data_IF_881707501736
#
_entry.id   IF_881707501736
#
_cell.length_a   1.000
_cell.length_b   1.000
_cell.length_c   1.000
_cell.angle_alpha   90.00
_cell.angle_beta   90.00
_cell.angle_gamma   90.00
#
_symmetry.space_group_name_H-M   'P 1'
#
loop_
_entity.id
_entity.type
_entity.pdbx_description
1 polymer ?
#
# COMPACT_ATOMS: atom_id res chain seq x y z
N UNK A 1 -41.79 -12.38 -55.58
CA UNK A 1 -40.42 -13.31 -54.31
C UNK A 1 -39.61 -12.20 -53.55
N UNK A 2 -40.27 -11.43 -52.61
CA UNK A 2 -39.83 -10.78 -51.24
C UNK A 2 -39.55 -11.02 -50.30
N UNK A 3 -38.21 -10.94 -50.00
CA UNK A 3 -37.99 -11.58 -48.83
C UNK A 3 -37.74 -10.44 -47.49
N UNK A 4 -38.45 -10.82 -46.77
CA UNK A 4 -38.22 -9.69 -45.41
C UNK A 4 -37.46 -10.81 -44.78
N UNK A 5 -36.25 -9.83 -44.39
CA UNK A 5 -35.38 -10.01 -43.31
C UNK A 5 -36.35 -9.24 -41.57
N UNK A 6 -36.33 -10.24 -40.89
CA UNK A 6 -36.25 -9.86 -39.32
C UNK A 6 -35.42 -9.75 -38.70
N UNK A 7 -35.21 -8.29 -38.34
CA UNK A 7 -34.20 -7.91 -37.88
C UNK A 7 -34.35 -8.12 -36.42
N UNK A 8 -34.10 -9.33 -35.14
CA UNK A 8 -33.97 -9.68 -34.04
C UNK A 8 -33.01 -8.69 -33.58
N UNK A 9 -33.47 -7.49 -32.79
CA UNK A 9 -32.48 -6.76 -32.44
C UNK A 9 -32.13 -7.92 -30.97
N UNK A 10 -30.86 -8.17 -30.71
CA UNK A 10 -30.85 -8.62 -29.38
C UNK A 10 -30.64 -7.47 -28.69
N UNK A 11 -31.42 -7.91 -27.37
CA UNK A 11 -31.58 -6.83 -26.31
C UNK A 11 -30.57 -7.32 -25.52
N UNK A 12 -29.08 -6.30 -25.60
CA UNK A 12 -28.20 -6.72 -24.25
C UNK A 12 -28.73 -6.32 -23.24
N UNK A 13 -28.79 -7.37 -22.47
CA UNK A 13 -29.31 -7.95 -20.85
C UNK A 13 -28.37 -7.23 -20.16
N UNK A 14 -28.32 -5.85 -19.94
CA UNK A 14 -27.37 -5.22 -18.97
C UNK A 14 -27.09 -5.98 -17.87
N UNK A 15 -26.35 -6.77 -17.47
CA UNK A 15 -26.77 -7.66 -16.27
C UNK A 15 -25.95 -6.83 -15.10
N UNK A 16 -26.20 -6.62 -13.66
CA UNK A 16 -26.01 -6.12 -12.83
C UNK A 16 -24.59 -6.61 -12.59
N UNK A 17 -23.78 -5.77 -12.05
CA UNK A 17 -21.95 -6.21 -11.91
C UNK A 17 -22.04 -6.92 -10.85
N UNK A 18 -21.20 -8.07 -11.11
CA UNK A 18 -20.84 -9.62 -10.05
C UNK A 18 -20.46 -8.60 -8.98
N UNK A 19 -21.50 -9.56 -7.79
CA UNK A 19 -20.97 -8.61 -6.79
C UNK A 19 -19.97 -9.05 -5.94
N UNK A 20 -19.81 -10.81 -5.96
CA UNK A 20 -18.74 -11.18 -5.10
C UNK A 20 -18.18 -12.86 -5.76
N UNK A 21 -16.86 -12.60 -5.29
CA UNK A 21 -16.34 -14.08 -5.78
C UNK A 21 -16.82 -15.07 -5.28
N UNK A 22 -16.35 -16.22 -5.93
CA UNK A 22 -16.90 -17.63 -5.67
C UNK A 22 -15.35 -17.91 -4.78
N UNK A 23 -14.46 -17.28 -4.68
CA UNK A 23 -13.27 -17.96 -3.89
C UNK A 23 -11.84 -16.63 -3.93
N UNK A 24 -11.61 -16.49 -3.13
CA UNK A 24 -10.52 -15.09 -2.77
C UNK A 24 -9.54 -15.16 -3.64
N UNK A 25 -9.23 -14.29 -4.63
CA UNK A 25 -8.14 -14.33 -5.93
C UNK A 25 -7.08 -13.62 -5.28
N UNK A 26 -5.44 -13.93 -5.81
CA UNK A 26 -4.59 -13.54 -5.66
C UNK A 26 -3.81 -13.48 -6.78
N UNK A 27 -3.06 -12.38 -7.41
CA UNK A 27 -2.46 -12.30 -8.60
C UNK A 27 -0.71 -11.70 -8.34
N UNK A 28 0.26 -11.80 -8.97
CA UNK A 28 1.24 -11.36 -9.26
C UNK A 28 0.95 -10.84 -10.59
N UNK A 29 1.25 -9.24 -10.79
CA UNK A 29 1.15 -8.77 -12.39
C UNK A 29 1.99 -7.50 -12.48
N UNK A 30 2.10 -7.58 -13.61
CA UNK A 30 2.90 -6.06 -13.39
C UNK A 30 2.33 -4.99 -13.96
N UNK A 31 3.14 -3.86 -13.74
CA UNK A 31 2.58 -2.25 -13.30
C UNK A 31 3.31 -1.26 -14.41
N UNK A 32 3.17 -1.10 -15.76
CA UNK A 32 3.71 0.13 -16.30
C UNK A 32 4.10 1.75 -14.99
N UNK A 33 3.39 1.58 -13.74
CA UNK A 33 3.20 2.62 -13.39
C UNK A 33 4.03 2.18 -11.58
N UNK A 34 4.47 1.25 -11.41
CA UNK A 34 5.28 0.87 -10.50
C UNK A 34 5.94 1.49 -10.12
N UNK A 35 6.47 1.33 -8.89
CA UNK A 35 7.88 2.14 -8.50
C UNK A 35 9.14 1.95 -9.12
N UNK A 36 9.31 0.33 -9.72
CA UNK A 36 10.76 0.52 -10.14
C UNK A 36 10.20 -0.18 -11.60
N UNK A 37 10.95 -0.21 -12.72
CA UNK A 37 12.21 0.65 -13.11
C UNK A 37 11.45 2.20 -13.17
N UNK A 38 13.18 2.20 -12.61
CA UNK A 38 13.23 4.01 -13.34
C UNK A 38 13.53 3.93 -14.73
N UNK A 39 12.74 5.03 -15.14
CA UNK A 39 13.01 6.10 -16.27
C UNK A 39 14.54 5.87 -16.55
N UNK A 40 15.29 5.14 -17.18
CA UNK A 40 16.93 5.23 -16.78
C UNK A 40 17.24 6.83 -17.69
N UNK A 41 16.37 7.50 -18.62
CA UNK A 41 16.95 8.82 -18.80
C UNK A 41 16.49 9.83 -18.05
N UNK A 42 16.15 9.56 -17.11
CA UNK A 42 15.57 10.89 -16.08
C UNK A 42 16.86 11.74 -15.47
N UNK A 43 16.83 12.70 -14.94
CA UNK A 43 17.67 13.37 -14.16
C UNK A 43 18.00 11.91 -13.05
N UNK A 44 16.57 11.76 -12.42
CA UNK A 44 16.60 11.36 -11.16
C UNK A 44 16.94 9.71 -10.83
N UNK A 45 17.05 9.07 -12.18
CA UNK A 45 17.36 8.01 -12.64
C UNK A 45 18.97 8.25 -12.50
N UNK A 46 19.26 8.87 -13.10
CA UNK A 46 20.55 9.33 -13.34
C UNK A 46 21.38 9.79 -11.97
N UNK A 47 20.93 10.35 -11.13
CA UNK A 47 21.76 10.56 -10.19
C UNK A 47 21.74 9.71 -8.73
N UNK A 48 20.39 8.74 -9.11
CA UNK A 48 20.76 7.48 -8.16
C UNK A 48 21.64 6.46 -8.72
N UNK A 49 21.20 6.15 -9.87
CA UNK A 49 22.86 5.09 -10.50
C UNK A 49 23.94 5.88 -10.35
N UNK A 50 24.51 5.73 -9.23
CA UNK A 50 25.85 6.65 -9.55
C UNK A 50 26.80 5.77 -9.58
N UNK A 51 26.81 4.25 -9.76
CA UNK A 51 27.76 3.46 -10.28
C UNK A 51 27.74 2.81 -11.76
N UNK A 52 28.84 2.23 -12.55
CA UNK A 52 28.71 2.15 -13.98
C UNK A 52 30.10 1.05 -13.75
N UNK A 53 29.41 0.06 -14.24
CA UNK A 53 30.46 -1.49 -15.29
C UNK A 53 30.17 -1.66 -16.50
N UNK A 54 30.84 -1.26 -17.51
CA UNK A 54 30.45 -1.06 -19.00
C UNK A 54 28.81 -0.07 -19.32
N UNK A 55 27.92 -1.25 -19.55
CA UNK A 55 26.45 -0.23 -19.30
C UNK A 55 25.50 -0.69 -18.31
N UNK A 56 26.49 -1.54 -17.95
CA UNK A 56 25.38 -1.67 -16.66
C UNK A 56 25.31 -0.04 -15.19
N UNK A 57 24.14 0.06 -15.26
CA UNK A 57 24.08 1.25 -13.65
C UNK A 57 23.78 0.49 -13.00
N UNK A 58 24.77 0.92 -11.36
CA UNK A 58 24.63 0.70 -9.76
C UNK A 58 24.31 1.55 -8.77
N UNK A 59 23.83 1.28 -7.81
CA UNK A 59 23.88 2.04 -6.75
C UNK A 59 24.53 1.51 -5.91
N UNK A 60 25.75 2.08 -5.78
CA UNK A 60 26.77 1.94 -4.27
C UNK A 60 26.01 2.90 -2.69
N UNK A 61 25.64 1.78 -1.98
CA UNK A 61 25.26 2.18 -0.71
C UNK A 61 26.20 2.83 0.16
N UNK A 62 26.28 2.97 0.90
CA UNK A 62 26.82 3.72 2.44
C UNK A 62 27.45 2.47 2.95
N UNK A 63 27.36 1.42 2.76
CA UNK A 63 28.19 0.17 3.06
C UNK A 63 28.90 -0.21 2.14
N UNK A 64 29.22 0.76 0.84
CA UNK A 64 30.07 0.09 -0.30
C UNK A 64 29.28 -1.42 -0.80
N UNK A 65 28.10 -1.53 -0.51
CA UNK A 65 27.31 -2.53 -1.45
C UNK A 65 26.75 -1.73 -2.52
N UNK A 66 27.32 -2.89 -3.85
CA UNK A 66 26.55 -1.92 -5.37
C UNK A 66 25.20 -3.49 -5.40
N UNK A 67 24.41 -2.47 -5.73
CA UNK A 67 23.16 -2.73 -6.24
C UNK A 67 22.71 -2.61 -7.73
N UNK A 68 22.91 -3.61 -8.77
CA UNK A 68 22.89 -3.18 -10.44
C UNK A 68 21.24 -2.88 -10.61
N UNK A 69 20.70 -2.18 -11.29
CA UNK A 69 19.81 -2.17 -11.76
C UNK A 69 18.99 -3.04 -12.09
N UNK A 70 19.49 -3.68 -13.99
CA UNK A 70 19.17 -4.96 -14.28
C UNK A 70 18.83 -6.09 -13.55
N UNK A 71 19.21 -6.37 -11.72
CA UNK A 71 18.81 -7.32 -11.29
C UNK A 71 17.92 -6.63 -9.51
N UNK A 72 17.90 -5.79 -9.09
CA UNK A 72 17.60 -5.45 -8.21
C UNK A 72 16.01 -4.00 -8.27
N UNK A 73 16.41 -3.07 -9.43
CA UNK A 73 15.56 -1.92 -10.14
C UNK A 73 14.47 -2.52 -10.95
N UNK A 74 14.43 -3.84 -11.05
CA UNK A 74 13.97 -4.24 -12.66
C UNK A 74 12.69 -4.57 -12.51
N UNK A 75 12.20 -5.07 -11.59
CA UNK A 75 11.06 -5.54 -10.98
C UNK A 75 9.64 -4.95 -11.27
N UNK A 76 8.69 -4.95 -12.50
CA UNK A 76 7.72 -4.23 -12.18
C UNK A 76 6.57 -4.83 -11.76
N UNK A 77 6.90 -5.42 -10.96
CA UNK A 77 5.39 -6.44 -10.25
C UNK A 77 4.87 -5.85 -9.16
N UNK A 78 3.44 -6.46 -8.87
CA UNK A 78 2.77 -5.96 -8.05
C UNK A 78 1.61 -6.95 -7.64
N UNK A 79 2.05 -7.55 -5.77
CA UNK A 79 0.55 -8.49 -5.67
C UNK A 79 -0.46 -7.84 -5.43
N UNK A 80 -1.58 -8.44 -6.08
CA UNK A 80 -3.23 -7.87 -5.83
C UNK A 80 -3.99 -9.13 -4.85
N UNK A 81 -4.69 -8.59 -4.02
CA UNK A 81 -5.66 -9.64 -3.70
C UNK A 81 -7.30 -9.30 -3.21
N UNK A 82 -7.86 -10.17 -3.93
CA UNK A 82 -8.96 -9.30 -3.42
C UNK A 82 -10.11 -10.71 -2.60
N UNK A 83 -10.46 -11.06 -1.29
CA UNK A 83 -10.73 -11.93 -0.30
C UNK A 83 -12.27 -12.31 -1.20
N UNK A 84 -12.19 -13.58 -1.14
CA UNK A 84 -13.88 -14.47 -1.64
C UNK A 84 -14.87 -13.52 -0.81
N UNK A 85 -15.03 -12.90 0.11
CA UNK A 85 -16.32 -12.05 0.38
C UNK A 85 -16.47 -10.54 0.38
N UNK A 86 -15.36 -10.40 -0.41
CA UNK A 86 -15.57 -9.17 -1.24
C UNK A 86 -16.93 -7.98 -1.74
N UNK A 87 -17.22 -7.40 -1.51
CA UNK A 87 -18.23 -6.60 -2.50
C UNK A 87 -18.13 -5.80 -2.88
N UNK A 88 -17.77 -5.52 -4.04
CA UNK A 88 -17.63 -4.21 -4.89
C UNK A 88 -18.84 -2.88 -4.94
N UNK A 89 -19.95 -3.43 -4.44
CA UNK A 89 -21.45 -2.84 -4.55
C UNK A 89 -21.26 -1.67 -2.71
N UNK A 90 -20.53 -2.72 -2.10
CA UNK A 90 -20.41 -2.31 -0.60
C UNK A 90 -19.13 -1.28 -0.66
N UNK A 91 -20.02 -0.27 0.65
CA UNK A 91 -18.16 0.42 1.00
C UNK A 91 -17.01 -0.36 1.21
N UNK A 92 -16.18 -0.41 0.30
CA UNK A 92 -14.46 -0.43 0.73
C UNK A 92 -13.81 0.25 0.81
N UNK A 93 -12.25 -0.49 0.72
CA UNK A 93 -10.49 0.43 0.75
C UNK A 93 -10.02 -0.69 0.08
N UNK A 94 -8.90 0.18 -0.42
CA UNK A 94 -7.88 -0.60 -0.93
C UNK A 94 -6.85 -0.21 0.38
N UNK A 95 -6.23 -1.15 0.74
CA UNK A 95 -4.76 -1.62 1.43
C UNK A 95 -4.11 -1.60 0.66
N UNK A 96 -2.97 -0.40 0.73
CA UNK A 96 -1.41 -0.27 0.09
C UNK A 96 -0.75 -0.69 0.72
N UNK A 97 0.32 -1.75 0.59
CA UNK A 97 1.27 -2.16 1.37
C UNK A 97 2.62 -2.03 1.04
N UNK A 98 3.77 -1.64 1.76
CA UNK A 98 4.88 -1.04 1.07
C UNK A 98 5.70 -1.93 1.97
N UNK A 99 6.59 -2.77 1.40
CA UNK A 99 7.25 -3.97 2.51
C UNK A 99 8.70 -2.89 2.54
N UNK A 100 9.65 -3.93 3.44
CA UNK A 100 10.67 -3.46 4.21
C UNK A 100 11.39 -3.87 3.58
N UNK A 101 13.15 -3.39 4.01
CA UNK A 101 14.27 -4.10 2.87
C UNK A 101 13.88 -5.55 2.63
N UNK A 102 15.12 -5.78 1.61
CA UNK A 102 15.19 -7.13 1.41
C UNK A 102 13.88 -7.89 0.74
N UNK A 103 12.91 -7.13 0.68
CA UNK A 103 11.63 -8.26 0.37
C UNK A 103 11.29 -8.87 -0.89
N UNK A 104 10.97 -10.15 -1.59
CA UNK A 104 10.59 -10.37 -2.26
C UNK A 104 8.58 -10.50 -2.33
N UNK A 105 8.18 -10.31 -3.41
CA UNK A 105 6.70 -10.30 -3.59
C UNK A 105 6.04 -11.75 -2.44
N UNK A 106 6.28 -12.66 -3.37
CA UNK A 106 6.16 -14.03 -3.25
C UNK A 106 6.55 -14.53 -1.73
N UNK A 107 7.75 -14.72 -2.01
CA UNK A 107 8.67 -15.06 -0.51
C UNK A 107 8.40 -14.39 1.17
N UNK A 108 7.94 -13.20 0.94
CA UNK A 108 7.99 -11.90 1.92
C UNK A 108 6.77 -11.05 2.07
N UNK A 109 5.74 -11.30 1.23
CA UNK A 109 4.34 -10.54 1.47
C UNK A 109 3.62 -11.63 1.36
N UNK A 110 3.44 -12.44 0.85
CA UNK A 110 2.47 -13.74 -0.03
C UNK A 110 2.82 -14.26 1.58
N UNK A 111 3.88 -15.56 1.73
CA UNK A 111 4.35 -16.58 1.97
C UNK A 111 4.86 -16.03 3.29
N UNK A 112 5.42 -15.24 3.92
CA UNK A 112 6.17 -14.95 5.01
C UNK A 112 5.00 -14.51 6.04
N UNK A 113 4.65 -13.12 5.64
CA UNK A 113 3.50 -12.19 6.00
C UNK A 113 2.94 -12.62 6.33
N UNK A 114 1.88 -13.39 4.98
CA UNK A 114 0.98 -13.86 4.83
C UNK A 114 -0.68 -12.70 4.84
N UNK A 115 0.17 -11.54 3.82
CA UNK A 115 -0.68 -10.57 3.83
C UNK A 115 -2.39 -10.64 3.04
N UNK A 116 -1.90 -11.60 2.05
CA UNK A 116 -3.50 -12.09 1.50
C UNK A 116 -4.52 -12.70 2.68
N UNK A 117 -3.82 -13.42 3.54
CA UNK A 117 -4.50 -14.13 4.68
C UNK A 117 -5.27 -13.51 5.53
N UNK A 118 -4.41 -12.46 6.09
CA UNK A 118 -4.77 -11.37 6.62
C UNK A 118 -5.37 -10.55 6.41
N UNK A 119 -6.03 -9.92 5.05
CA UNK A 119 -6.78 -9.25 4.38
C UNK A 119 -7.65 -10.00 4.45
N UNK A 120 -7.73 -11.80 4.00
CA UNK A 120 -8.99 -12.46 4.13
C UNK A 120 -9.76 -12.85 5.52
N UNK A 121 -9.17 -12.74 6.36
CA UNK A 121 -9.56 -13.23 7.71
C UNK A 121 -10.20 -12.14 7.83
N UNK A 122 -9.70 -10.75 7.81
CA UNK A 122 -10.92 -9.36 8.89
C UNK A 122 -12.34 -9.22 8.22
N UNK A 123 -12.58 -8.53 8.54
CA UNK A 123 -14.17 -8.24 8.39
C UNK A 123 -14.40 -7.39 7.76
N UNK A 124 -12.65 -6.59 7.32
CA UNK A 124 -13.57 -5.27 6.60
C UNK A 124 -13.45 -6.18 4.82
N UNK A 125 -14.22 -4.88 3.84
CA UNK A 125 -14.56 -4.97 2.47
C UNK A 125 -13.64 -4.55 1.81
N UNK A 126 -12.24 -5.30 2.25
CA UNK A 126 -10.69 -4.61 1.59
C UNK A 126 -9.96 -5.49 0.53
N UNK A 127 -9.66 -5.08 -0.10
CA UNK A 127 -8.35 -5.10 -1.19
C UNK A 127 -6.83 -5.08 -1.05
N UNK A 128 -6.27 -5.85 -1.37
CA UNK A 128 -4.77 -5.50 -1.46
C UNK A 128 -4.18 -4.95 -2.34
N UNK A 129 -2.61 -4.14 -2.21
CA UNK A 129 -2.31 -4.01 -3.69
C UNK A 129 -0.57 -3.62 -2.81
N UNK A 130 0.49 -4.49 -3.56
CA UNK A 130 1.49 -4.51 -2.99
C UNK A 130 2.45 -3.86 -3.94
N UNK A 131 3.26 -3.08 -4.02
CA UNK A 131 4.26 -3.19 -5.55
C UNK A 131 5.43 -3.61 -4.84
N UNK A 132 6.38 -4.33 -5.97
CA UNK A 132 7.52 -4.51 -5.53
C UNK A 132 8.38 -3.11 -5.74
N UNK A 133 9.39 -3.36 -4.89
CA UNK A 133 10.66 -2.16 -4.49
C UNK A 133 11.53 -2.94 -4.72
N UNK A 134 12.79 -1.97 -4.70
CA UNK A 134 13.91 -2.75 -4.45
C UNK A 134 14.34 -4.28 -4.45
N UNK A 135 14.10 -4.95 -5.28
CA UNK A 135 14.27 -6.29 -4.87
C UNK A 135 15.44 -6.94 -4.21
N UNK A 136 14.96 -7.58 -2.79
CA UNK A 136 15.95 -8.45 -2.40
C UNK A 136 17.10 -7.69 -1.85
N UNK A 137 16.77 -5.92 -2.01
CA UNK A 137 17.92 -5.03 -1.50
C UNK A 137 17.77 -4.38 0.18
N UNK A 138 18.35 -3.89 0.87
CA UNK A 138 18.73 -2.95 1.63
C UNK A 138 18.38 -1.69 1.30
N UNK A 139 16.95 -1.52 0.31
CA UNK A 139 17.38 0.17 -0.08
C UNK A 139 16.04 0.67 0.30
N UNK A 140 15.84 1.96 0.46
CA UNK A 140 14.79 2.53 0.88
C UNK A 140 14.23 3.47 -0.34
N UNK A 141 14.69 3.35 -1.61
CA UNK A 141 14.36 4.27 -2.44
C UNK A 141 12.83 3.84 -2.96
N UNK A 142 12.01 5.17 -2.76
CA UNK A 142 10.59 5.13 -3.17
C UNK A 142 10.44 5.01 -5.07
N UNK A 143 11.44 4.75 -5.76
CA UNK A 143 11.17 4.58 -7.64
C UNK A 143 10.06 5.94 -7.67
N UNK A 144 9.29 5.66 -8.78
CA UNK A 144 8.48 6.08 -9.34
C UNK A 144 7.29 7.19 -8.42
N UNK A 145 7.21 6.65 -7.20
CA UNK A 145 6.35 7.52 -5.82
C UNK A 145 7.03 8.93 -6.04
N UNK A 146 8.22 9.18 -6.05
CA UNK A 146 9.18 10.58 -5.57
C UNK A 146 8.38 11.36 -6.39
N UNK A 147 7.92 11.14 -7.79
CA UNK A 147 7.28 12.16 -8.66
C UNK A 147 6.38 12.67 -8.67
N UNK A 148 5.89 13.66 -8.67
CA UNK A 148 4.35 14.51 -8.58
C UNK A 148 3.31 13.59 -9.00
N UNK A 149 2.38 13.11 -8.91
CA UNK A 149 1.20 12.63 -8.94
C UNK A 149 1.71 10.60 -8.98
N UNK A 150 2.58 9.95 -8.99
CA UNK A 150 3.17 9.41 -9.47
C UNK A 150 2.37 7.94 -8.43
N UNK A 151 2.03 8.44 -7.20
CA UNK A 151 1.29 7.29 -6.65
C UNK A 151 -0.13 6.95 -6.83
N UNK A 152 -0.98 8.29 -7.56
CA UNK A 152 -2.12 8.57 -8.15
C UNK A 152 -2.28 7.95 -9.62
N UNK A 153 -1.54 7.66 -10.29
CA UNK A 153 -1.01 6.77 -11.44
C UNK A 153 -0.80 5.55 -10.97
N UNK A 154 -0.51 5.14 -9.93
CA UNK A 154 0.06 4.00 -9.61
C UNK A 154 -1.52 3.32 -8.88
N UNK A 155 -2.08 4.71 -8.47
CA UNK A 155 -3.49 3.60 -7.74
C UNK A 155 -4.86 3.59 -9.33
N UNK A 156 -4.85 4.26 -10.30
CA UNK A 156 -6.02 4.33 -11.08
C UNK A 156 -5.09 3.25 -12.33
N UNK A 157 -3.54 2.85 -12.13
CA UNK A 157 -3.86 1.07 -13.17
C UNK A 157 -3.93 0.19 -11.86
N UNK A 158 -3.95 0.01 -10.66
CA UNK A 158 -4.37 -0.93 -9.57
C UNK A 158 -5.84 -1.07 -9.79
N UNK A 159 -6.81 -0.39 -9.88
CA UNK A 159 -7.97 -0.23 -10.29
C UNK A 159 -8.46 -1.11 -11.52
N UNK A 160 -7.55 -1.03 -12.02
CA UNK A 160 -7.60 -1.51 -13.89
C UNK A 160 -7.61 -3.15 -13.48
N UNK A 161 -6.25 -3.23 -13.26
CA UNK A 161 -6.01 -5.24 -12.63
C UNK A 161 -6.85 -5.65 -11.44
N UNK A 162 -7.10 -4.54 -10.64
CA UNK A 162 -8.46 -5.38 -9.72
C UNK A 162 -9.34 -5.57 -10.48
N UNK A 163 -9.98 -4.84 -11.17
CA UNK A 163 -11.00 -4.61 -12.12
C UNK A 163 -10.84 -6.10 -12.82
N UNK A 164 -10.07 -6.37 -13.61
CA UNK A 164 -9.36 -7.92 -14.62
C UNK A 164 -9.90 -8.69 -13.27
N UNK A 165 -8.97 -8.28 -12.16
CA UNK A 165 -8.66 -9.87 -11.53
C UNK A 165 -9.98 -10.41 -10.67
N UNK A 166 -10.82 -9.33 -10.34
CA UNK A 166 -12.12 -9.43 -9.69
C UNK A 166 -12.83 -10.55 -11.27
N UNK A 167 -12.85 -9.90 -12.21
CA UNK A 167 -13.70 -10.65 -13.31
C UNK A 167 -14.91 -9.23 -14.31
N UNK A 168 -15.28 -8.57 -13.85
CA UNK A 168 -15.87 -7.45 -14.37
C UNK A 168 -15.63 -6.13 -14.74
N UNK A 169 -15.39 -5.55 -15.39
CA UNK A 169 -14.75 -4.28 -15.84
C UNK A 169 -15.32 -3.33 -15.59
N UNK A 170 -16.78 -3.37 -15.14
CA UNK A 170 -17.39 -2.34 -14.94
C UNK A 170 -17.32 -1.56 -13.82
N UNK A 171 -16.34 -2.80 -12.67
CA UNK A 171 -15.98 -2.35 -11.38
C UNK A 171 -14.96 -1.48 -11.14
N UNK A 172 -14.22 -0.91 -12.77
CA UNK A 172 -13.42 -0.23 -12.23
C UNK A 172 -13.50 1.05 -12.10
N UNK A 173 -14.44 1.70 -12.07
CA UNK A 173 -15.06 3.36 -11.72
C UNK A 173 -15.37 3.27 -10.00
N UNK A 174 -15.62 2.53 -9.46
CA UNK A 174 -16.00 2.02 -7.91
C UNK A 174 -14.33 1.49 -7.83
N UNK A 175 -13.90 1.16 -8.03
CA UNK A 175 -11.94 1.03 -7.56
C UNK A 175 -11.46 1.74 -7.54
N UNK A 176 -11.68 2.71 -9.02
CA UNK A 176 -10.74 4.23 -8.78
C UNK A 176 -11.69 5.44 -7.59
N UNK A 177 -12.56 4.99 -7.30
CA UNK A 177 -13.11 5.91 -6.11
C UNK A 177 -12.75 5.78 -4.67
N UNK A 178 -12.77 4.13 -4.68
CA UNK A 178 -12.29 3.67 -2.94
C UNK A 178 -11.03 4.17 -2.36
N UNK A 179 -11.71 4.80 -0.87
CA UNK A 179 -10.32 5.22 -0.02
C UNK A 179 -9.28 4.39 -0.16
N UNK A 180 -8.26 5.16 0.04
CA UNK A 180 -7.03 3.90 0.42
C UNK A 180 -6.48 4.03 1.54
N UNK A 181 -5.97 2.80 2.75
CA UNK A 181 -5.00 3.39 3.64
C UNK A 181 -3.82 2.29 3.22
N UNK A 182 -2.84 3.35 3.42
CA UNK A 182 -1.28 2.73 3.54
C UNK A 182 -0.70 2.43 4.92
N UNK A 183 -0.19 0.84 4.35
CA UNK A 183 0.92 0.34 5.16
C UNK A 183 2.12 0.66 5.03
N UNK A 184 3.39 1.04 5.61
CA UNK A 184 4.81 0.81 5.31
C UNK A 184 5.07 0.15 6.76
N UNK A 185 5.98 -1.37 6.32
CA UNK A 185 7.05 -1.79 6.97
C UNK A 185 8.16 -1.87 6.46
N UNK A 186 8.78 -1.12 7.75
CA UNK A 186 10.46 -1.36 7.74
C UNK A 186 11.23 -0.03 6.77
N UNK A 187 11.77 -0.31 5.96
CA UNK A 187 12.15 0.23 4.82
C UNK A 187 10.78 0.92 3.72
N UNK A 188 10.05 0.82 4.35
CA UNK A 188 8.51 1.48 2.90
C UNK A 188 8.31 2.87 3.55
N UNK A 189 8.84 2.94 4.68
CA UNK A 189 8.33 4.08 4.88
C UNK A 189 9.01 5.80 3.81
N UNK A 190 9.98 5.86 3.36
CA UNK A 190 9.92 7.28 2.42
C UNK A 190 9.07 6.87 1.16
N UNK A 191 8.89 5.85 0.51
CA UNK A 191 7.56 5.63 -0.41
C UNK A 191 6.48 6.13 0.24
N UNK A 192 6.15 5.94 1.83
CA UNK A 192 5.01 6.23 2.18
C UNK A 192 4.52 7.84 2.59
N UNK A 193 5.73 7.85 2.72
CA UNK A 193 6.31 9.45 2.79
C UNK A 193 6.09 10.24 2.05
N UNK A 194 6.27 10.40 0.98
CA UNK A 194 6.27 10.32 -0.42
C UNK A 194 5.19 10.58 -1.61
N UNK A 195 4.15 9.09 -0.86
CA UNK A 195 3.16 8.81 -1.42
C UNK A 195 2.06 9.88 -1.02
N UNK A 196 2.23 10.57 0.59
CA UNK A 196 1.28 11.10 1.17
C UNK A 196 1.44 12.74 1.19
N UNK A 197 2.43 12.59 0.39
CA UNK A 197 2.96 14.64 0.06
C UNK A 197 3.04 14.89 -1.82
N UNK A 198 3.88 13.67 -2.29
CA UNK A 198 3.56 14.09 -3.64
C UNK A 198 3.53 13.76 -4.96
N UNK A 199 2.47 12.00 -3.71
CA UNK A 199 1.98 11.41 -4.90
C UNK A 199 0.46 10.66 -4.83
N UNK A 200 -0.36 11.81 -3.93
CA UNK A 200 -1.85 11.24 -3.55
C UNK A 200 -2.08 12.79 -3.85
N UNK A 201 -2.45 13.15 -5.49
CA UNK A 201 -2.91 14.34 -5.83
C UNK A 201 -4.82 14.46 -5.34
N UNK A 202 -5.76 13.37 -5.50
CA UNK A 202 -6.56 12.74 -5.36
C UNK A 202 -7.42 13.02 -3.63
N UNK A 203 -6.37 13.14 -2.71
CA UNK A 203 -6.44 12.69 -1.05
C UNK A 203 -7.61 11.76 -1.28
N UNK A 204 -7.15 10.56 -1.83
CA UNK A 204 -7.53 9.23 -1.76
C UNK A 204 -7.23 8.48 -0.60
N UNK A 205 -6.04 8.98 0.58
CA UNK A 205 -5.42 7.82 1.44
C UNK A 205 -5.90 8.39 2.32
N UNK A 206 -6.68 7.86 2.99
CA UNK A 206 -7.35 8.22 4.50
C UNK A 206 -6.70 7.69 5.56
N UNK A 207 -5.82 6.74 5.80
CA UNK A 207 -5.36 5.95 6.64
C UNK A 207 -3.60 5.94 6.53
N UNK A 208 -3.30 6.10 7.44
CA UNK A 208 -1.47 5.87 6.97
C UNK A 208 -1.63 4.75 8.53
N UNK A 209 -0.49 3.87 8.45
CA UNK A 209 -0.25 2.67 9.56
C UNK A 209 1.61 2.61 9.23
N UNK A 210 1.92 2.72 10.34
CA UNK A 210 3.65 2.48 10.27
C UNK A 210 3.93 1.21 10.85
N UNK A 211 4.59 0.35 10.16
CA UNK A 211 4.71 -1.01 11.36
C UNK A 211 6.48 -0.36 11.54
N UNK A 212 6.77 -0.50 12.69
CA UNK A 212 7.99 0.31 13.22
C UNK A 212 8.97 0.64 11.81
N UNK A 213 8.55 1.62 11.11
CA UNK A 213 8.53 2.12 10.05
C UNK A 213 9.41 3.73 9.77
N UNK A 214 8.69 4.49 10.72
CA UNK A 214 9.19 5.82 10.92
C UNK A 214 10.67 5.94 11.28
N UNK A 215 11.60 5.80 10.59
CA UNK A 215 13.35 6.06 10.53
C UNK A 215 13.51 7.53 9.86
N UNK A 216 12.59 8.43 9.45
CA UNK A 216 12.89 9.86 8.78
C UNK A 216 11.58 10.70 8.30
N UNK A 217 11.58 11.65 7.68
CA UNK A 217 10.34 12.32 6.90
C UNK A 217 9.53 12.38 8.45
N UNK A 218 9.50 12.93 8.98
CA UNK A 218 8.77 13.25 10.23
C UNK A 218 8.44 14.43 9.43
N UNK A 219 8.47 15.22 9.28
CA UNK A 219 7.79 16.58 9.19
C UNK A 219 6.60 16.40 7.60
N UNK A 220 7.10 15.18 7.26
CA UNK A 220 5.57 14.67 5.64
C UNK A 220 4.59 13.84 6.83
N UNK A 221 4.93 12.91 7.46
CA UNK A 221 3.97 12.55 8.23
C UNK A 221 3.29 13.32 9.03
N UNK A 222 3.79 14.20 9.54
CA UNK A 222 3.62 15.45 10.53
C UNK A 222 2.09 16.37 10.13
N UNK A 223 2.83 16.92 8.65
CA UNK A 223 2.09 17.99 7.74
C UNK A 223 0.65 17.49 7.48
N UNK A 224 1.17 15.56 7.19
CA UNK A 224 -0.11 15.31 6.96
C UNK A 224 -0.95 14.90 7.61
N UNK A 225 -1.07 14.93 9.16
CA UNK A 225 -1.65 14.72 10.18
C UNK A 225 -2.23 15.34 10.38
N UNK A 226 -1.68 16.80 10.44
CA UNK A 226 -2.20 18.23 10.61
C UNK A 226 -3.27 18.92 9.96
N UNK A 227 -2.85 18.66 8.40
CA UNK A 227 -4.11 19.12 7.49
C UNK A 227 -4.92 18.34 7.07
N UNK A 228 -5.46 17.33 7.47
CA UNK A 228 -6.95 16.96 7.27
C UNK A 228 -7.01 16.05 8.31
N UNK A 229 -8.17 16.49 9.55
CA UNK A 229 -8.55 15.43 10.49
C UNK A 229 -9.47 14.81 10.17
N UNK A 230 -9.88 14.78 8.22
CA UNK A 230 -10.61 13.51 8.20
C UNK A 230 -9.87 11.85 8.12
N UNK A 231 -8.55 12.10 8.26
CA UNK A 231 -7.41 11.34 8.33
C UNK A 231 -7.30 10.69 9.24
N UNK A 232 -6.87 9.32 9.76
CA UNK A 232 -6.25 8.92 10.87
C UNK A 232 -5.00 8.43 10.24
N UNK A 233 -3.83 8.12 11.93
CA UNK A 233 -2.72 7.51 11.59
C UNK A 233 -2.58 6.67 12.68
N UNK A 234 -1.59 5.00 12.32
CA UNK A 234 -1.04 4.59 13.51
C UNK A 234 0.21 4.64 13.25
N UNK A 235 1.24 4.25 14.37
CA UNK A 235 2.16 3.88 14.27
C UNK A 235 2.78 3.24 15.35
N UNK A 236 2.85 1.84 14.94
CA UNK A 236 3.67 1.17 16.32
C UNK A 236 5.52 1.00 15.72
N UNK A 237 5.98 0.95 17.07
CA UNK A 237 7.42 1.00 16.90
C UNK A 237 7.99 0.32 18.24
N UNK A 238 9.17 -0.37 17.59
CA UNK A 238 10.34 -0.78 18.74
C UNK A 238 11.43 0.22 18.83
N UNK A 239 12.60 -0.43 19.77
CA UNK A 239 13.49 0.39 19.62
C UNK A 239 14.40 1.16 18.36
N UNK A 240 14.14 0.69 17.50
CA UNK A 240 15.30 1.24 16.50
C UNK A 240 14.51 2.31 16.13
N UNK A 241 13.25 2.70 15.63
CA UNK A 241 11.80 3.87 15.40
C UNK A 241 11.47 4.39 16.62
N UNK A 242 11.99 4.08 18.38
CA UNK A 242 10.82 4.84 19.33
C UNK A 242 11.69 6.38 19.42
N UNK A 243 12.69 6.21 19.14
CA UNK A 243 13.27 8.65 19.33
C UNK A 243 12.34 8.89 18.27
N UNK A 244 12.39 8.61 17.37
CA UNK A 244 11.63 9.19 15.73
C UNK A 244 9.97 9.32 16.33
N UNK A 245 9.50 8.22 16.76
CA UNK A 245 8.00 8.27 17.29
C UNK A 245 7.83 9.10 18.52
N UNK A 246 8.82 9.25 19.22
CA UNK A 246 8.51 9.83 20.37
C UNK A 246 8.91 11.60 20.42
N UNK A 247 9.71 11.50 19.12
CA UNK A 247 9.91 13.13 18.76
C UNK A 247 8.78 13.11 17.94
N UNK A 248 8.02 12.83 16.83
CA UNK A 248 6.54 12.91 16.62
C UNK A 248 5.77 13.02 17.27
N UNK A 249 5.15 12.11 18.23
CA UNK A 249 4.23 12.42 19.29
C UNK A 249 4.40 13.50 20.02
N UNK A 250 5.81 13.97 20.35
CA UNK A 250 5.85 15.50 21.32
C UNK A 250 5.22 16.71 20.22
N UNK A 251 5.68 16.67 19.10
CA UNK A 251 5.59 17.60 17.72
C UNK A 251 4.22 17.55 17.29
N UNK A 252 3.62 16.64 17.39
CA UNK A 252 1.61 16.77 17.44
C UNK A 252 1.23 16.76 18.23
N UNK A 253 2.02 16.60 19.85
CA UNK A 253 0.78 17.26 21.19
C UNK A 253 1.48 18.58 21.20
N UNK A 254 2.29 19.30 20.88
CA UNK A 254 2.52 20.86 20.78
C UNK A 254 1.58 21.33 19.63
N UNK A 255 1.50 20.95 18.52
CA UNK A 255 -0.07 21.46 17.49
C UNK A 255 -1.12 21.09 18.20
N UNK A 256 -1.53 20.19 19.05
CA UNK A 256 -2.95 20.06 19.90
C UNK A 256 -3.85 19.25 19.39
N UNK A 257 -2.78 17.92 18.61
CA UNK A 257 -3.36 17.09 18.17
C UNK A 257 -3.38 15.91 19.21
N UNK A 258 -4.73 15.38 19.66
CA UNK A 258 -4.54 14.33 20.84
C UNK A 258 -4.03 12.97 20.13
N UNK A 259 -3.34 12.42 21.13
CA UNK A 259 -2.44 11.42 20.67
C UNK A 259 -2.85 10.33 21.61
N UNK A 260 -2.69 8.93 21.15
CA UNK A 260 -3.09 7.91 22.31
C UNK A 260 -2.00 6.48 22.02
N UNK A 261 -2.34 5.76 23.71
CA UNK A 261 -0.80 5.02 23.10
C UNK A 261 -1.44 2.95 22.65
N UNK A 262 -2.96 3.09 22.90
CA UNK A 262 -3.55 1.84 22.07
C UNK A 262 -4.55 2.12 21.07
N UNK A 263 -5.23 1.31 20.96
CA UNK A 263 -6.15 1.10 20.10
C UNK A 263 -7.57 1.05 20.36
N UNK A 264 -8.33 2.20 20.50
CA UNK A 264 -9.85 1.67 20.79
C UNK A 264 -10.47 0.57 19.43
N UNK A 265 -11.68 0.34 19.92
CA UNK A 265 -12.72 -0.77 19.29
C UNK A 265 -12.71 -0.44 17.89
N UNK A 266 -12.58 1.14 17.48
CA UNK A 266 -12.92 1.92 15.94
C UNK A 266 -11.81 3.00 15.95
N UNK A 267 -11.50 2.42 14.67
CA UNK A 267 -10.60 3.78 13.83
C UNK A 267 -11.64 4.63 13.29
N UNK A 268 -11.48 5.65 13.69
CA UNK A 268 -12.38 6.68 13.36
C UNK A 268 -11.52 7.97 12.75
N UNK A 269 -12.03 8.94 11.48
CA UNK A 269 -11.71 9.86 11.02
C UNK A 269 -11.10 10.54 12.48
N UNK A 270 -9.55 11.46 12.62
CA UNK A 270 -8.94 12.20 13.56
C UNK A 270 -8.01 11.11 14.86
N UNK A 271 -8.23 9.99 14.32
CA UNK A 271 -7.52 9.23 15.54
C UNK A 271 -5.92 9.26 15.02
N UNK A 272 -5.53 9.28 16.18
CA UNK A 272 -3.53 9.24 16.04
C UNK A 272 -3.27 8.75 17.58
N UNK A 273 -2.45 7.44 16.70
CA UNK A 273 -2.09 6.30 18.17
C UNK A 273 -0.89 6.06 17.93
N UNK A 274 -0.29 5.85 18.69
CA UNK A 274 1.53 5.05 18.62
C UNK A 274 1.72 4.44 19.50
N UNK A 275 2.00 2.94 18.86
CA UNK A 275 1.74 1.60 19.95
C UNK A 275 3.12 1.19 20.54
N UNK A 276 3.82 0.93 21.25
CA UNK A 276 4.90 0.00 21.45
C UNK A 276 4.82 -1.26 21.20
N UNK A 277 5.67 -1.69 20.19
CA UNK A 277 5.41 -2.95 19.91
C UNK A 277 6.15 -4.26 20.34
N UNK A 278 6.15 -3.22 22.01
CA UNK A 278 6.41 -4.73 22.75
C UNK A 278 8.49 -4.87 22.72
N UNK A 279 9.39 -5.72 22.32
CA UNK A 279 10.91 -6.01 22.99
C UNK A 279 11.84 -5.65 21.32
N UNK A 280 12.68 -5.27 21.16
CA UNK A 280 13.77 -4.95 20.40
C UNK A 280 13.72 -5.77 19.03
N UNK A 281 13.96 -7.63 19.76
CA UNK A 281 14.02 -8.50 18.58
C UNK A 281 12.33 -8.50 17.91
N UNK A 282 11.42 -8.67 17.89
CA UNK A 282 10.07 -8.55 16.56
C UNK A 282 10.01 -7.89 15.51
N UNK A 283 11.40 -7.12 15.30
CA UNK A 283 11.22 -5.92 13.86
C UNK A 283 10.99 -6.96 12.74
N UNK A 284 11.19 -8.26 12.73
CA UNK A 284 10.82 -9.13 11.36
C UNK A 284 9.63 -9.37 11.11
N UNK A 285 9.13 -9.87 12.14
CA UNK A 285 7.68 -10.58 12.37
C UNK A 285 6.87 -9.56 12.90
N UNK A 286 7.17 -8.16 13.20
CA UNK A 286 5.99 -7.27 13.57
C UNK A 286 4.56 -7.15 12.71
N UNK A 287 4.92 -7.75 11.68
CA UNK A 287 3.67 -7.96 10.42
C UNK A 287 3.02 -9.34 10.88
N UNK A 288 2.96 -10.54 11.26
CA UNK A 288 2.11 -11.33 11.78
C UNK A 288 2.24 -11.21 13.17
N UNK A 289 2.71 -10.92 14.35
CA UNK A 289 3.29 -10.69 15.10
C UNK A 289 3.37 -9.33 16.08
N UNK A 290 2.75 -8.61 16.23
CA UNK A 290 3.29 -6.97 16.19
C UNK A 290 2.55 -6.62 17.88
N UNK A 291 1.82 -5.87 17.87
CA UNK A 291 1.40 -5.68 19.42
C UNK A 291 0.18 -6.61 19.95
N UNK A 292 -0.19 -7.68 18.20
CA UNK A 292 -0.79 -8.01 18.35
C UNK A 292 -0.54 -9.59 17.36
N UNK A 293 -1.28 -10.23 17.64
CA UNK A 293 -0.93 -11.65 16.11
C UNK A 293 -2.21 -11.14 14.99
N UNK A 294 -1.50 -10.98 14.23
CA UNK A 294 -1.92 -10.17 12.64
C UNK A 294 -2.91 -8.94 12.68
N UNK A 295 -1.49 -8.05 13.01
CA UNK A 295 -1.87 -6.84 13.37
C UNK A 295 -2.59 -5.76 11.93
N UNK A 296 -2.20 -6.86 10.81
CA UNK A 296 -3.01 -6.01 9.54
C UNK A 296 -4.86 -6.47 9.68
N UNK A 297 -5.29 -7.40 9.97
CA UNK A 297 -6.56 -7.64 10.80
C UNK A 297 -7.16 -7.08 11.60
N UNK A 298 -6.33 -6.72 13.07
CA UNK A 298 -6.62 -5.78 13.63
C UNK A 298 -6.94 -4.60 13.11
N UNK A 299 -6.64 -3.90 12.22
CA UNK A 299 -6.73 -2.88 11.93
C UNK A 299 -7.74 -2.84 11.37
N UNK A 300 -7.89 -3.35 10.20
CA UNK A 300 -8.78 -3.81 9.09
C UNK A 300 -10.47 -4.23 9.84
N UNK A 301 -10.12 -4.81 10.88
CA UNK A 301 -11.79 -4.77 12.02
C UNK A 301 -11.77 -3.74 12.61
N UNK A 302 -11.17 -2.58 12.55
CA UNK A 302 -11.26 -1.36 13.30
C UNK A 302 -12.10 -0.14 12.31
N UNK A 303 -12.26 -0.76 10.93
CA UNK A 303 -12.81 0.06 9.86
C UNK A 303 -13.89 -0.32 9.88
N UNK A 304 -14.60 0.15 10.66
CA UNK A 304 -15.96 -0.44 10.74
C UNK A 304 -17.64 -0.23 9.40
N UNK A 305 -16.94 1.25 8.81
CA UNK A 305 -17.49 2.05 7.93
C UNK A 305 -17.15 0.77 6.69
N UNK A 306 -16.65 -0.03 6.40
CA UNK A 306 -15.81 -0.76 5.62
C UNK A 306 -16.42 -2.46 5.92
N UNK A 307 -17.53 -2.64 6.08
CA UNK A 307 -17.46 -4.10 6.51
C UNK A 307 -18.25 -4.95 5.31
N UNK A 308 -17.35 -6.04 5.27
CA UNK A 308 -17.49 -6.69 4.12
C UNK A 308 -19.30 -7.37 4.32
N UNK A 309 -20.07 -8.66 3.14
CA UNK A 309 -20.83 -9.64 3.61
C UNK A 309 -20.38 -10.46 4.79
N UNK A 310 -21.50 -10.97 5.22
CA UNK A 310 -21.26 -12.33 6.55
C UNK A 310 -21.21 -13.14 5.48
#
# INVERSE_FOLDING_TARGET
MIWLLAATTALLSGGAVQAQLRAGKTSISEFVTSPFPLDGSSAAATEYFNEKDGTKRGRKTATGRIYWENETYNDQRVLLHIPAKFDIRKPGVILVYFHGHGAILERDIRDRQQLPEQVSASVANAVLVAPQFAVNAADSNPGRFAEPGGFTRFLNEAATHLAILHGDQRSLRQFQSLPVILVSYSGGYRAAALAITRGDTTGRVKGVVLLDSLYGEMDKFESWVTSDRKRFFVSTYLGSTKARNLELMKTLKDRGVPVKATLDRKLVPGTVVFIPGGTEENHRDIVQDGWIPNPITDILNRLRDFRAAR
#
